data_IF_592597734762
#
_entry.id   IF_592597734762
#
_cell.length_a   1.000
_cell.length_b   1.000
_cell.length_c   1.000
_cell.angle_alpha   90.00
_cell.angle_beta   90.00
_cell.angle_gamma   90.00
#
_symmetry.space_group_name_H-M   'P 1'
#
loop_
_entity.id
_entity.type
_entity.pdbx_description
1 polymer ?
#
# COMPACT_ATOMS: atom_id res chain seq x y z
N UNK A 1 -36.15 2.19 25.83
CA UNK A 1 -36.83 3.18 26.92
C UNK A 1 -35.61 3.46 27.82
N UNK A 2 -36.00 4.94 28.49
CA UNK A 2 -35.00 5.72 28.96
C UNK A 2 -35.10 5.46 30.60
N UNK A 3 -33.94 4.84 31.56
CA UNK A 3 -34.10 4.24 32.78
C UNK A 3 -33.22 5.18 33.91
N UNK A 4 -33.66 4.94 35.01
CA UNK A 4 -32.60 5.50 36.24
C UNK A 4 -31.25 4.53 36.40
N UNK A 5 -30.65 5.63 36.69
CA UNK A 5 -29.36 5.63 36.55
C UNK A 5 -28.17 5.25 34.86
N UNK A 6 -28.94 5.55 33.88
CA UNK A 6 -28.53 5.79 32.54
C UNK A 6 -28.36 7.28 32.38
N UNK A 7 -26.97 7.38 31.81
CA UNK A 7 -26.80 8.62 30.88
C UNK A 7 -26.90 9.05 30.15
N UNK A 8 -27.54 10.11 30.17
CA UNK A 8 -27.90 10.73 28.46
C UNK A 8 -27.69 11.91 28.25
N UNK A 9 -27.36 12.13 27.29
CA UNK A 9 -26.33 13.34 26.29
C UNK A 9 -27.98 14.03 25.78
N UNK A 10 -27.82 15.44 25.55
CA UNK A 10 -28.64 16.53 25.14
C UNK A 10 -30.41 16.65 26.16
N UNK A 11 -29.70 16.31 27.42
CA UNK A 11 -31.22 16.89 28.25
C UNK A 11 -30.80 18.28 28.46
N UNK A 12 -29.32 18.69 29.13
CA UNK A 12 -29.13 19.76 28.66
C UNK A 12 -27.86 20.29 28.16
N UNK A 13 -27.05 21.57 27.62
CA UNK A 13 -26.02 21.60 26.39
C UNK A 13 -24.92 21.75 27.11
N UNK A 14 -24.39 21.70 28.47
CA UNK A 14 -23.55 21.98 28.93
C UNK A 14 -22.79 20.67 29.34
N UNK A 15 -23.18 19.74 29.64
CA UNK A 15 -22.73 18.11 29.95
C UNK A 15 -23.58 16.87 29.72
N UNK A 16 -23.53 16.08 29.59
CA UNK A 16 -23.94 14.94 29.75
C UNK A 16 -24.59 14.43 31.14
N UNK A 17 -25.61 14.03 31.63
CA UNK A 17 -26.78 13.67 33.19
C UNK A 17 -26.72 12.15 33.09
N UNK A 18 -26.25 11.64 34.40
CA UNK A 18 -26.76 10.88 34.92
C UNK A 18 -28.47 10.79 35.83
N UNK A 19 -29.49 10.14 35.56
CA UNK A 19 -30.65 10.20 35.74
C UNK A 19 -30.79 9.70 37.18
N UNK A 20 -31.70 10.40 38.03
CA UNK A 20 -31.58 10.06 39.33
C UNK A 20 -33.33 9.86 39.67
N UNK A 21 -34.15 10.51 39.04
CA UNK A 21 -35.68 9.63 39.46
C UNK A 21 -36.05 10.51 37.60
N UNK A 22 -37.20 9.33 37.02
CA UNK A 22 -37.82 9.82 36.59
C UNK A 22 -39.46 9.66 36.69
N UNK A 23 -40.30 10.85 36.56
CA UNK A 23 -41.81 10.78 36.92
C UNK A 23 -42.18 11.11 35.76
N UNK A 24 -43.28 10.50 35.01
CA UNK A 24 -44.43 11.05 33.81
C UNK A 24 -45.45 12.26 34.93
N UNK A 25 -45.40 13.28 33.38
CA UNK A 25 -46.69 14.19 34.13
C UNK A 25 -47.31 14.27 33.47
N UNK A 26 -48.32 13.45 33.07
CA UNK A 26 -49.54 13.93 32.04
C UNK A 26 -49.06 13.47 30.40
N UNK A 27 -48.21 14.72 29.81
CA UNK A 27 -47.80 14.99 28.38
C UNK A 27 -46.25 15.43 28.81
N UNK A 28 -45.93 15.32 29.36
CA UNK A 28 -44.59 15.81 29.96
C UNK A 28 -44.08 14.69 31.07
N UNK A 29 -42.50 14.81 31.32
CA UNK A 29 -41.70 14.10 32.35
C UNK A 29 -41.00 15.13 33.00
N UNK A 30 -40.47 15.12 34.01
CA UNK A 30 -39.93 15.19 35.08
C UNK A 30 -38.83 14.78 35.66
N UNK A 31 -37.53 14.58 35.35
CA UNK A 31 -36.24 14.63 35.18
C UNK A 31 -35.59 14.90 36.18
N UNK A 32 -35.25 14.40 37.48
CA UNK A 32 -33.95 14.39 38.65
C UNK A 32 -32.93 13.87 38.02
N UNK A 33 -31.93 14.81 37.73
CA UNK A 33 -30.62 14.39 37.29
C UNK A 33 -29.44 14.76 37.96
N UNK A 34 -28.28 14.28 37.54
CA UNK A 34 -26.51 14.54 38.35
C UNK A 34 -26.01 14.87 37.21
N UNK A 35 -25.48 16.19 37.01
CA UNK A 35 -24.40 15.89 35.88
C UNK A 35 -23.23 15.21 36.07
N UNK A 36 -22.21 14.26 34.63
CA UNK A 36 -21.53 14.04 35.08
C UNK A 36 -20.45 14.64 35.34
N UNK A 37 -19.30 15.87 34.75
CA UNK A 37 -18.77 16.66 34.91
C UNK A 37 -18.98 17.48 36.18
N UNK A 38 -19.57 17.98 36.60
CA UNK A 38 -20.15 19.14 37.38
C UNK A 38 -20.56 18.84 38.87
N UNK A 39 -20.92 17.21 38.74
CA UNK A 39 -21.59 16.51 40.06
C UNK A 39 -22.95 17.08 40.86
N UNK A 40 -23.08 18.02 40.34
CA UNK A 40 -24.21 19.17 40.65
C UNK A 40 -25.84 18.36 39.86
N UNK A 41 -26.63 18.39 40.94
CA UNK A 41 -28.17 17.68 41.14
C UNK A 41 -28.97 18.84 40.59
N UNK A 42 -30.13 18.92 40.15
CA UNK A 42 -30.91 19.55 39.34
C UNK A 42 -31.80 18.66 39.01
N UNK A 43 -33.39 19.30 38.44
CA UNK A 43 -34.65 19.05 37.98
C UNK A 43 -35.01 19.76 36.43
N UNK A 44 -35.08 18.80 35.70
CA UNK A 44 -35.91 19.67 34.72
C UNK A 44 -37.43 18.86 33.94
N UNK A 45 -38.60 19.75 33.03
CA UNK A 45 -39.50 18.82 32.99
C UNK A 45 -39.46 19.32 31.26
N UNK A 46 -39.49 18.25 30.91
CA UNK A 46 -39.71 18.09 29.10
C UNK A 46 -40.73 17.70 28.65
N UNK A 47 -40.85 17.70 27.82
CA UNK A 47 -42.10 17.21 26.66
C UNK A 47 -41.93 16.05 26.58
N UNK A 48 -42.92 15.05 26.04
CA UNK A 48 -42.66 14.27 25.49
C UNK A 48 -42.09 13.83 24.23
N UNK A 49 -42.41 14.69 23.81
CA UNK A 49 -41.31 14.62 21.93
C UNK A 49 -39.90 14.41 22.43
N UNK A 50 -39.62 15.74 23.44
CA UNK A 50 -38.30 15.61 23.75
C UNK A 50 -37.63 14.28 24.39
N UNK A 51 -38.60 13.83 25.23
CA UNK A 51 -37.85 13.22 25.69
C UNK A 51 -37.66 11.44 25.05
N UNK A 52 -38.68 11.90 24.21
CA UNK A 52 -38.64 10.41 23.19
C UNK A 52 -37.10 11.24 22.30
N UNK A 53 -36.15 12.21 22.20
CA UNK A 53 -34.78 12.68 21.61
C UNK A 53 -33.83 12.61 21.99
N UNK A 54 -34.00 12.62 23.46
CA UNK A 54 -32.60 12.34 23.78
C UNK A 54 -31.87 10.52 23.72
N UNK A 55 -30.80 10.86 23.74
CA UNK A 55 -29.62 9.59 23.48
C UNK A 55 -28.98 9.66 24.81
N UNK A 56 -29.41 8.47 25.04
CA UNK A 56 -28.41 7.26 25.82
C UNK A 56 -27.40 6.84 25.55
N UNK A 57 -26.04 7.79 26.38
CA UNK A 57 -25.28 7.53 26.41
C UNK A 57 -24.79 6.30 27.26
N UNK A 58 -24.56 4.67 26.70
CA UNK A 58 -23.68 3.45 26.82
C UNK A 58 -22.93 4.05 27.44
N UNK A 59 -22.78 3.32 28.53
CA UNK A 59 -20.86 3.84 29.25
C UNK A 59 -20.28 3.09 28.27
N UNK A 60 -18.81 4.08 27.46
CA UNK A 60 -18.03 2.76 26.68
C UNK A 60 -16.89 2.65 27.95
N UNK A 61 -17.17 1.30 28.06
CA UNK A 61 -16.54 0.67 29.26
C UNK A 61 -16.31 -0.27 30.30
N UNK A 62 -18.00 -0.75 30.57
CA UNK A 62 -18.09 -1.55 31.20
C UNK A 62 -17.99 -3.02 30.78
N UNK A 63 -17.86 -4.28 30.71
CA UNK A 63 -18.17 -5.34 30.39
C UNK A 63 -19.46 -5.49 30.84
N UNK A 64 -20.20 -5.37 30.36
CA UNK A 64 -21.73 -5.93 30.14
C UNK A 64 -22.12 -6.59 30.01
N UNK A 65 -22.67 -8.31 29.73
CA UNK A 65 -22.62 -9.25 28.90
C UNK A 65 -24.06 -9.00 28.61
N UNK A 66 -24.64 -7.90 28.23
CA UNK A 66 -26.23 -7.51 27.99
C UNK A 66 -26.21 -7.56 26.03
N UNK A 67 -24.80 -7.62 25.63
CA UNK A 67 -24.58 -7.51 23.41
C UNK A 67 -25.26 -8.58 23.21
N UNK A 68 -25.34 -8.38 21.86
CA UNK A 68 -26.23 -8.69 20.85
C UNK A 68 -25.14 -9.95 20.99
N UNK A 69 -25.57 -11.34 20.75
CA UNK A 69 -24.63 -12.80 20.68
C UNK A 69 -24.08 -13.21 19.48
N UNK A 70 -25.31 -12.45 18.37
CA UNK A 70 -24.34 -12.66 17.10
C UNK A 70 -23.24 -11.55 16.51
N UNK A 71 -23.51 -10.42 17.11
CA UNK A 71 -21.95 -9.13 16.95
C UNK A 71 -20.89 -9.94 17.69
N UNK A 72 -20.90 -10.71 18.49
CA UNK A 72 -19.56 -11.31 19.18
C UNK A 72 -19.34 -12.22 18.76
N UNK A 73 -19.98 -13.26 17.93
CA UNK A 73 -19.59 -13.94 17.10
C UNK A 73 -19.26 -13.68 15.89
N UNK A 74 -19.81 -12.79 15.35
CA UNK A 74 -18.95 -11.80 14.03
C UNK A 74 -17.57 -10.89 14.60
N UNK A 75 -17.41 -10.69 15.78
CA UNK A 75 -16.08 -10.02 15.90
C UNK A 75 -15.34 -11.09 16.13
N UNK A 76 -15.43 -12.34 16.58
CA UNK A 76 -14.83 -13.28 17.36
C UNK A 76 -14.03 -14.27 15.72
N UNK A 77 -15.37 -14.21 14.66
CA UNK A 77 -14.76 -14.88 13.02
C UNK A 77 -14.10 -13.52 12.96
N UNK A 78 -13.98 -11.94 12.90
CA UNK A 78 -13.55 -11.17 12.09
C UNK A 78 -12.03 -11.07 12.54
N UNK A 79 -11.82 -11.02 13.99
CA UNK A 79 -10.35 -11.48 14.56
C UNK A 79 -9.98 -13.24 14.36
N UNK A 80 -10.63 -14.09 14.14
CA UNK A 80 -10.03 -15.16 13.48
C UNK A 80 -9.57 -14.89 12.15
N UNK A 81 -10.12 -14.56 11.06
CA UNK A 81 -9.90 -14.36 10.03
C UNK A 81 -8.89 -13.28 9.96
N UNK A 82 -8.57 -12.07 10.64
CA UNK A 82 -7.45 -11.20 11.34
C UNK A 82 -6.25 -12.12 11.19
N UNK A 83 -6.41 -12.77 12.20
CA UNK A 83 -4.97 -13.56 12.74
C UNK A 83 -4.67 -14.34 12.19
N UNK A 84 -5.38 -14.92 11.00
CA UNK A 84 -5.01 -16.43 10.35
C UNK A 84 -3.91 -16.63 9.63
N UNK A 85 -3.66 -15.62 9.43
CA UNK A 85 -1.67 -14.92 8.87
C UNK A 85 -0.53 -15.59 10.11
N UNK A 86 -0.88 -15.29 11.10
CA UNK A 86 -0.18 -16.21 11.70
C UNK A 86 0.06 -17.20 11.70
N UNK A 87 -1.11 -18.12 11.44
CA UNK A 87 -1.06 -19.80 11.26
C UNK A 87 -0.82 -20.41 10.28
N UNK A 88 -0.64 -19.51 8.87
CA UNK A 88 -0.96 -19.64 7.50
C UNK A 88 0.37 -18.81 6.83
N UNK A 89 1.91 -19.31 6.87
CA UNK A 89 2.95 -18.58 6.48
C UNK A 89 2.78 -18.21 4.76
N UNK A 90 2.02 -18.55 4.46
CA UNK A 90 1.36 -18.57 2.56
C UNK A 90 0.27 -18.10 2.27
N UNK A 91 -0.64 -17.10 3.60
CA UNK A 91 -1.36 -16.67 3.14
C UNK A 91 -2.26 -16.24 2.39
N UNK A 92 -1.80 -15.10 1.85
CA UNK A 92 -1.78 -14.47 0.08
C UNK A 92 -2.02 -15.13 -0.72
N UNK A 93 -1.11 -16.39 -0.87
CA UNK A 93 -1.32 -17.48 -2.03
C UNK A 93 -2.93 -18.09 -1.85
N UNK A 94 -3.32 -18.60 -0.78
CA UNK A 94 -4.51 -19.17 -0.42
C UNK A 94 -5.73 -18.28 -0.21
N UNK A 95 -5.89 -16.82 -0.35
CA UNK A 95 -6.47 -16.20 -0.33
C UNK A 95 -6.33 -15.08 -1.92
N UNK A 96 -5.92 -15.60 -2.56
CA UNK A 96 -5.71 -14.75 -3.77
C UNK A 96 -6.60 -15.85 -5.03
N UNK A 97 -7.04 -14.85 -5.90
CA UNK A 97 -7.06 -15.74 -7.53
C UNK A 97 -5.67 -15.63 -8.34
N UNK A 98 -5.26 -16.09 -7.93
CA UNK A 98 -3.44 -16.55 -8.98
C UNK A 98 -3.31 -18.05 -8.40
N UNK A 99 -2.83 -18.61 -9.71
CA UNK A 99 -1.61 -19.91 -8.86
C UNK A 99 -0.40 -19.05 -9.19
N UNK A 100 0.53 -19.34 -8.26
CA UNK A 100 1.52 -18.44 -8.30
C UNK A 100 2.78 -19.27 -8.68
N UNK A 101 4.07 -19.29 -9.59
CA UNK A 101 5.29 -20.28 -10.21
C UNK A 101 6.07 -20.29 -9.18
N UNK A 102 6.91 -20.91 -8.81
CA UNK A 102 8.06 -21.27 -7.96
C UNK A 102 8.76 -19.96 -7.49
N UNK A 103 9.47 -19.66 -9.01
CA UNK A 103 9.95 -18.58 -8.49
C UNK A 103 9.21 -16.99 -7.86
N UNK A 104 7.96 -16.80 -8.31
CA UNK A 104 7.23 -15.97 -8.05
C UNK A 104 7.16 -16.17 -6.22
N UNK A 105 6.77 -17.05 -5.52
CA UNK A 105 6.74 -17.57 -4.39
C UNK A 105 7.98 -17.47 -3.74
N UNK A 106 9.39 -17.84 -4.25
CA UNK A 106 10.27 -17.82 -3.58
C UNK A 106 10.86 -16.55 -3.40
N UNK A 107 10.57 -15.13 -4.53
CA UNK A 107 10.77 -13.78 -4.80
C UNK A 107 10.10 -13.28 -3.18
N UNK A 108 8.94 -13.39 -3.23
CA UNK A 108 8.21 -12.97 -1.97
C UNK A 108 8.59 -13.81 -0.59
N UNK A 109 8.56 -14.93 -0.37
CA UNK A 109 8.74 -15.39 0.78
C UNK A 109 10.18 -15.72 1.31
N UNK A 110 11.06 -15.60 0.49
CA UNK A 110 12.53 -15.53 1.07
C UNK A 110 13.27 -14.48 1.09
N UNK A 111 12.92 -13.41 -0.26
CA UNK A 111 13.87 -12.58 -0.34
C UNK A 111 13.21 -10.90 -0.14
N UNK A 112 11.86 -10.59 -0.06
CA UNK A 112 10.76 -9.73 0.42
C UNK A 112 10.52 -9.26 1.66
N UNK A 113 9.59 -10.53 1.82
CA UNK A 113 8.58 -10.65 3.32
C UNK A 113 10.32 -10.85 4.51
N UNK A 114 11.00 -11.37 4.24
CA UNK A 114 12.19 -11.32 5.51
C UNK A 114 12.48 -9.92 5.98
N UNK A 115 12.53 -9.08 5.14
CA UNK A 115 13.31 -7.65 5.31
C UNK A 115 12.75 -7.19 6.32
N UNK A 116 13.10 -6.52 7.21
CA UNK A 116 12.20 -5.09 7.99
C UNK A 116 12.02 -4.27 7.14
N UNK A 117 12.75 -3.67 6.60
CA UNK A 117 12.45 -2.39 5.09
C UNK A 117 13.05 -3.12 3.97
N UNK A 118 11.39 -3.21 3.56
CA UNK A 118 11.95 -3.57 2.03
C UNK A 118 12.27 -2.62 1.20
N UNK A 119 13.67 -2.59 0.42
CA UNK A 119 13.84 -1.52 -0.55
C UNK A 119 14.44 -2.61 -1.32
N UNK A 120 13.73 -2.89 -2.78
CA UNK A 120 14.00 -3.78 -3.60
C UNK A 120 13.87 -3.46 -5.04
N UNK A 121 14.58 -4.24 -6.04
CA UNK A 121 14.17 -3.84 -7.16
C UNK A 121 14.52 -5.63 -7.92
N UNK A 122 13.15 -6.09 -8.22
CA UNK A 122 12.34 -6.92 -9.17
C UNK A 122 13.12 -6.99 -10.49
N UNK A 123 13.88 -7.37 -11.16
CA UNK A 123 14.53 -7.08 -12.28
C UNK A 123 14.53 -8.53 -13.65
N UNK A 124 13.65 -9.13 -12.60
CA UNK A 124 12.94 -10.64 -13.91
C UNK A 124 12.57 -10.20 -15.21
N UNK A 125 12.78 -11.00 -16.39
CA UNK A 125 12.70 -10.76 -17.15
C UNK A 125 10.69 -10.62 -17.71
N UNK A 126 10.34 -10.44 -18.82
CA UNK A 126 9.52 -9.81 -19.18
C UNK A 126 8.55 -11.00 -19.11
N UNK A 127 7.58 -10.98 -18.52
CA UNK A 127 6.16 -12.15 -18.17
C UNK A 127 6.98 -13.33 -17.21
N UNK A 128 7.67 -12.77 -16.34
CA UNK A 128 7.93 -13.55 -15.18
C UNK A 128 7.01 -13.60 -14.25
N UNK A 129 5.87 -12.52 -14.13
CA UNK A 129 5.18 -12.23 -12.86
C UNK A 129 5.14 -11.36 -12.21
N UNK A 130 6.28 -10.37 -12.27
CA UNK A 130 6.57 -9.31 -11.29
C UNK A 130 5.07 -8.69 -10.76
N UNK A 131 4.12 -8.23 -11.36
CA UNK A 131 2.86 -8.24 -10.71
C UNK A 131 2.10 -8.95 -9.71
N UNK A 132 2.59 -10.20 -10.37
CA UNK A 132 1.88 -11.46 -9.07
C UNK A 132 2.71 -10.75 -7.76
N UNK A 133 4.37 -11.42 -8.23
CA UNK A 133 4.87 -11.49 -7.20
C UNK A 133 4.31 -9.80 -5.97
N UNK A 134 4.32 -9.07 -7.02
CA UNK A 134 4.36 -7.05 -6.15
C UNK A 134 2.59 -7.58 -5.74
N UNK A 135 1.68 -8.49 -6.14
CA UNK A 135 0.56 -8.81 -5.97
C UNK A 135 0.38 -9.21 -4.56
N UNK A 136 1.20 -10.49 -4.21
CA UNK A 136 1.23 -11.59 -3.26
C UNK A 136 2.18 -10.70 -2.19
N UNK A 137 3.08 -9.81 -2.19
CA UNK A 137 4.01 -8.79 -1.27
C UNK A 137 3.09 -8.08 -0.59
N UNK A 138 1.94 -7.41 -1.83
CA UNK A 138 0.97 -6.28 -0.99
C UNK A 138 0.04 -6.95 0.08
N UNK A 139 -0.27 -8.34 -0.50
CA UNK A 139 -1.17 -8.96 0.68
C UNK A 139 -0.74 -9.46 1.81
N UNK A 140 0.04 -9.75 1.61
CA UNK A 140 0.94 -10.43 3.02
C UNK A 140 1.03 -9.32 3.87
N UNK A 141 1.69 -7.85 3.47
CA UNK A 141 1.91 -6.91 4.54
C UNK A 141 0.64 -6.10 5.08
N UNK A 142 -0.21 -5.87 3.96
CA UNK A 142 -1.39 -5.54 4.39
C UNK A 142 -2.62 -5.91 5.51
N UNK A 143 -2.28 -7.98 5.20
CA UNK A 143 -3.18 -8.51 6.01
C UNK A 143 -2.20 -8.28 7.33
N UNK A 144 -0.89 -8.34 7.62
CA UNK A 144 -0.08 -8.61 8.58
C UNK A 144 -0.43 -7.08 9.60
N UNK A 145 -0.99 -6.14 8.70
CA UNK A 145 -1.08 -4.38 9.23
C UNK A 145 0.06 -3.25 8.98
N UNK A 146 0.62 -4.06 8.61
CA UNK A 146 2.51 -3.94 7.93
C UNK A 146 2.47 -2.22 7.20
N UNK A 147 1.46 -2.67 6.25
CA UNK A 147 1.15 -1.14 5.49
C UNK A 147 -0.41 -0.98 5.55
N UNK A 148 -0.67 -0.05 4.78
CA UNK A 148 -1.90 0.84 4.75
C UNK A 148 -1.70 1.63 3.91
N UNK A 149 -0.72 2.50 3.34
CA UNK A 149 -0.91 3.70 2.67
C UNK A 149 0.42 3.01 1.37
N UNK A 150 -0.40 3.08 0.32
CA UNK A 150 0.20 2.12 -0.88
C UNK A 150 0.13 3.03 -1.67
N UNK A 151 1.20 3.55 -3.10
CA UNK A 151 1.47 4.01 -4.04
C UNK A 151 1.75 3.55 -5.34
N UNK A 152 1.33 3.12 -6.38
CA UNK A 152 1.74 2.47 -7.50
C UNK A 152 1.86 3.26 -8.40
N UNK A 153 2.74 3.76 -9.03
CA UNK A 153 3.38 5.06 -10.06
C UNK A 153 3.85 3.80 -11.13
N UNK A 154 3.04 3.96 -12.35
CA UNK A 154 3.09 3.20 -13.37
C UNK A 154 3.04 3.67 -14.72
N UNK A 155 3.64 3.42 -15.88
CA UNK A 155 3.57 4.30 -17.29
C UNK A 155 1.56 4.13 -17.35
N UNK A 156 1.31 5.42 -18.02
CA UNK A 156 -0.02 6.01 -18.05
C UNK A 156 -1.25 4.71 -18.67
N UNK A 157 -0.21 3.82 -19.80
CA UNK A 157 -1.23 2.74 -20.61
C UNK A 157 -1.09 1.78 -19.46
N UNK A 158 -0.77 1.53 -18.18
CA UNK A 158 -1.04 0.42 -17.30
C UNK A 158 -1.38 0.60 -16.79
N UNK A 159 -2.15 1.84 -16.11
CA UNK A 159 -2.57 2.55 -14.20
C UNK A 159 -4.05 1.28 -14.40
N UNK A 160 -4.73 1.65 -15.23
CA UNK A 160 -5.96 0.71 -15.40
C UNK A 160 -5.58 -0.75 -15.32
N UNK A 161 -4.76 -1.23 -16.12
CA UNK A 161 -4.63 -2.80 -15.55
C UNK A 161 -4.15 -3.19 -14.13
N UNK A 162 -3.28 -2.07 -13.60
CA UNK A 162 -2.93 -2.21 -12.46
C UNK A 162 -4.09 -2.58 -11.47
N UNK A 163 -4.79 -1.28 -11.15
CA UNK A 163 -6.19 -1.27 -10.82
C UNK A 163 -7.40 -2.19 -11.06
N UNK A 164 -7.90 -2.75 -11.98
CA UNK A 164 -8.82 -3.37 -11.99
C UNK A 164 -8.23 -4.74 -12.59
N UNK A 165 -7.48 -5.23 -12.93
CA UNK A 165 -7.18 -6.78 -13.34
C UNK A 165 -5.66 -6.90 -12.19
N UNK A 166 -5.23 -6.34 -12.30
CA UNK A 166 -4.04 -6.64 -11.01
C UNK A 166 -4.78 -6.81 -9.70
N UNK A 167 -4.70 -5.36 -9.04
CA UNK A 167 -4.60 -5.81 -7.59
C UNK A 167 -6.48 -5.92 -7.63
N UNK A 168 -6.90 -5.51 -8.65
CA UNK A 168 -8.91 -5.46 -7.79
C UNK A 168 -8.93 -6.88 -8.59
N UNK A 169 -9.03 -7.85 -9.40
CA UNK A 169 -9.60 -9.21 -9.69
C UNK A 169 -8.31 -10.19 -9.48
N UNK A 170 -7.45 -9.97 -9.40
CA UNK A 170 -6.44 -11.35 -8.98
C UNK A 170 -6.02 -11.26 -7.29
N UNK A 171 -6.01 -10.01 -6.90
CA UNK A 171 -5.95 -10.02 -5.62
C UNK A 171 -6.87 -9.42 -4.26
N UNK A 172 -8.01 -8.95 -4.93
CA UNK A 172 -9.23 -8.25 -4.48
C UNK A 172 -8.60 -7.54 -3.26
N UNK A 173 -7.72 -6.28 -3.84
CA UNK A 173 -7.61 -5.09 -3.26
C UNK A 173 -7.50 -4.01 -3.78
N UNK A 174 -8.53 -2.88 -3.65
CA UNK A 174 -9.25 -2.17 -3.66
C UNK A 174 -7.88 -0.85 -4.13
N UNK A 175 -8.03 -0.57 -5.23
CA UNK A 175 -7.29 0.63 -5.53
C UNK A 175 -8.02 1.72 -6.38
N UNK A 176 -7.67 3.19 -5.61
CA UNK A 176 -8.05 4.46 -6.55
C UNK A 176 -7.30 5.06 -7.32
N UNK A 177 -7.75 4.90 -9.26
CA UNK A 177 -6.68 5.34 -9.66
C UNK A 177 -6.90 7.17 -9.90
N UNK A 178 -6.09 7.61 -9.53
CA UNK A 178 -5.56 9.28 -9.37
C UNK A 178 -5.17 9.34 -10.80
N UNK A 179 -5.85 10.57 -11.78
CA UNK A 179 -5.54 11.17 -12.76
C UNK A 179 -6.20 12.72 -12.69
N UNK A 180 -5.79 13.54 -13.57
CA UNK A 180 -5.78 14.70 -13.74
C UNK A 180 -7.33 15.47 -13.18
N UNK A 181 -7.89 14.45 -13.63
CA UNK A 181 -9.75 14.81 -13.93
C UNK A 181 -9.95 14.57 -12.45
N UNK A 182 -9.81 13.33 -12.07
CA UNK A 182 -9.91 13.61 -10.50
C UNK A 182 -9.25 14.04 -9.41
N UNK A 183 -8.22 14.24 -9.73
CA UNK A 183 -7.14 15.43 -8.64
C UNK A 183 -7.98 16.32 -8.97
N UNK A 184 -8.67 17.25 -10.23
CA UNK A 184 -9.01 18.42 -10.27
C UNK A 184 -10.10 18.65 -9.68
N UNK A 185 -10.74 17.14 -9.46
CA UNK A 185 -12.68 17.56 -8.29
C UNK A 185 -11.99 17.43 -6.89
N UNK A 186 -10.91 16.45 -6.35
CA UNK A 186 -10.82 16.13 -5.28
C UNK A 186 -9.02 16.61 -5.05
N UNK A 187 -8.89 18.16 -5.16
CA UNK A 187 -7.48 18.26 -4.86
C UNK A 187 -6.55 17.39 -3.66
N UNK A 188 -7.68 16.93 -2.64
CA UNK A 188 -7.14 16.47 -1.52
C UNK A 188 -7.09 14.95 -1.58
N UNK A 189 -7.38 13.99 -2.75
CA UNK A 189 -7.22 12.33 -2.94
C UNK A 189 -6.06 11.69 -2.54
N UNK A 190 -4.81 12.39 -2.73
CA UNK A 190 -3.63 11.78 -2.23
C UNK A 190 -3.78 11.62 -0.59
N UNK A 191 -4.50 12.34 0.38
CA UNK A 191 -4.27 12.65 1.35
C UNK A 191 -5.62 11.91 2.03
N UNK A 192 -6.92 11.43 1.33
CA UNK A 192 -7.80 10.54 1.49
C UNK A 192 -7.89 9.50 1.13
N UNK A 193 -7.29 8.95 -0.05
CA UNK A 193 -6.84 7.51 -0.87
C UNK A 193 -5.99 6.79 0.08
N UNK A 194 -6.03 5.71 0.92
CA UNK A 194 -4.97 4.73 1.35
C UNK A 194 -4.07 3.89 0.31
N UNK A 195 -4.62 3.77 -0.77
CA UNK A 195 -4.14 2.77 -1.57
C UNK A 195 -4.39 3.46 -2.97
N UNK A 196 -3.27 4.07 -3.73
CA UNK A 196 -2.99 5.03 -4.82
C UNK A 196 -2.86 4.49 -6.31
N UNK A 197 -2.96 4.12 -7.41
CA UNK A 197 -2.63 3.61 -8.61
C UNK A 197 -2.27 5.36 -9.66
N UNK A 198 -0.98 5.61 -9.96
CA UNK A 198 -1.14 6.63 -11.06
C UNK A 198 -0.08 6.21 -11.64
N UNK A 199 0.02 7.66 -12.91
CA UNK A 199 1.04 7.70 -13.86
C UNK A 199 1.97 7.94 -13.31
N UNK A 200 3.54 7.86 -13.78
CA UNK A 200 4.86 8.52 -13.59
C UNK A 200 5.21 9.67 -14.17
N UNK A 201 4.12 9.95 -15.51
CA UNK A 201 4.18 10.99 -15.74
C UNK A 201 3.09 12.24 -15.39
N UNK A 202 2.36 11.87 -14.80
CA UNK A 202 1.20 12.63 -13.72
C UNK A 202 1.93 12.92 -12.53
N UNK A 203 2.36 12.25 -12.02
CA UNK A 203 3.25 12.65 -10.64
C UNK A 203 4.85 13.28 -10.58
N UNK A 204 5.13 12.96 -12.03
CA UNK A 204 6.44 13.74 -12.33
C UNK A 204 6.14 15.66 -12.62
N UNK A 205 5.11 16.15 -12.51
CA UNK A 205 4.44 17.62 -12.53
C UNK A 205 4.54 18.32 -11.32
N UNK A 206 5.15 19.26 -10.98
CA UNK A 206 5.93 20.04 -9.93
C UNK A 206 4.76 20.41 -9.30
N UNK A 207 3.28 20.72 -9.53
CA UNK A 207 1.90 20.60 -9.31
C UNK A 207 1.61 19.70 -8.32
N UNK A 208 1.93 18.54 -8.73
CA UNK A 208 1.62 17.30 -8.05
C UNK A 208 2.29 17.13 -7.47
N UNK A 209 3.68 16.79 -7.46
CA UNK A 209 4.36 16.24 -6.59
C UNK A 209 4.66 16.79 -5.44
N UNK A 210 4.82 18.26 -5.65
CA UNK A 210 4.50 18.86 -4.37
C UNK A 210 3.18 18.45 -3.37
N UNK A 211 2.31 18.06 -3.68
CA UNK A 211 1.18 17.58 -2.74
C UNK A 211 1.69 16.45 -2.73
N UNK A 212 1.71 14.91 -3.34
CA UNK A 212 1.95 13.64 -3.13
C UNK A 212 3.41 13.65 -1.72
N UNK A 213 4.22 14.57 -1.92
CA UNK A 213 5.55 14.03 -1.27
C UNK A 213 5.09 14.88 0.03
N UNK A 214 3.95 15.88 0.47
CA UNK A 214 3.36 15.93 1.64
C UNK A 214 2.29 14.78 1.96
N UNK A 215 2.76 13.77 1.44
CA UNK A 215 1.90 12.64 2.19
C UNK A 215 2.38 12.02 2.49
N UNK A 216 2.40 11.16 3.57
CA UNK A 216 3.28 9.70 3.98
C UNK A 216 2.80 8.75 3.03
N UNK A 217 3.56 7.34 2.73
CA UNK A 217 3.34 6.39 2.32
C UNK A 217 3.94 5.74 2.70
N UNK A 218 3.84 4.76 3.18
CA UNK A 218 4.24 3.08 3.84
C UNK A 218 5.08 2.52 2.46
N UNK A 219 4.50 2.34 1.54
CA UNK A 219 5.02 0.98 0.46
C UNK A 219 4.80 2.53 -1.18
N UNK A 220 6.04 2.40 -1.59
CA UNK A 220 5.85 2.95 -3.15
C UNK A 220 6.29 2.33 -4.07
N UNK A 221 5.74 2.10 -5.35
CA UNK A 221 6.39 0.61 -5.82
C UNK A 221 5.84 1.35 -6.74
N UNK A 222 7.48 1.11 -7.89
CA UNK A 222 7.62 2.24 -9.46
C UNK A 222 7.63 0.74 -10.56
N UNK A 223 6.90 0.84 -11.60
CA UNK A 223 6.93 -0.14 -12.25
C UNK A 223 7.74 -0.21 -13.34
N UNK A 224 8.01 -0.74 -14.33
CA UNK A 224 8.54 -0.09 -15.03
C UNK A 224 10.35 1.09 -15.02
N UNK A 225 10.40 0.75 -14.17
CA UNK A 225 11.72 1.91 -13.01
C UNK A 225 12.91 1.83 -14.33
N UNK A 226 12.83 1.60 -15.29
CA UNK A 226 13.94 1.62 -16.12
C UNK A 226 13.42 3.22 -16.62
N UNK A 227 12.19 3.69 -16.98
CA UNK A 227 12.19 4.87 -17.68
C UNK A 227 12.51 5.80 -16.46
N UNK A 228 12.72 5.64 -15.10
CA UNK A 228 13.39 6.43 -14.36
C UNK A 228 14.80 6.59 -14.86
N UNK A 229 15.14 7.73 -15.69
CA UNK A 229 16.38 7.85 -16.18
C UNK A 229 17.21 9.03 -15.36
N UNK A 230 18.28 8.78 -15.02
CA UNK A 230 19.52 9.42 -14.31
C UNK A 230 20.82 8.83 -15.46
N UNK A 231 21.68 9.38 -16.13
CA UNK A 231 22.86 9.09 -16.19
C UNK A 231 24.18 10.28 -16.09
N UNK A 232 25.08 9.76 -16.03
CA UNK A 232 26.68 10.92 -16.05
C UNK A 232 26.84 11.50 -17.48
N UNK A 233 27.52 12.48 -17.58
CA UNK A 233 28.23 12.63 -18.72
C UNK A 233 29.32 13.93 -18.07
N UNK A 234 30.40 13.44 -18.09
CA UNK A 234 31.73 14.06 -17.54
C UNK A 234 31.42 14.23 -16.38
N UNK A 235 31.64 15.08 -15.82
CA UNK A 235 31.29 15.50 -14.03
C UNK A 235 29.53 15.92 -13.73
N UNK A 236 28.78 16.07 -14.30
CA UNK A 236 27.48 16.04 -14.69
C UNK A 236 26.63 15.29 -14.95
N UNK A 237 25.49 15.38 -13.81
CA UNK A 237 24.66 14.29 -13.42
C UNK A 237 23.21 14.70 -14.03
N UNK A 238 22.67 14.69 -15.40
CA UNK A 238 21.49 14.39 -15.61
C UNK A 238 20.34 13.59 -15.00
N UNK A 239 19.54 14.07 -14.90
CA UNK A 239 18.25 13.26 -13.67
C UNK A 239 17.34 13.36 -14.92
N UNK A 240 16.01 12.97 -15.16
CA UNK A 240 15.01 13.43 -15.60
C UNK A 240 13.44 13.46 -14.83
N UNK A 241 12.79 14.44 -15.06
CA UNK A 241 11.67 14.65 -13.92
C UNK A 241 10.80 13.22 -13.74
N UNK A 242 11.36 12.46 -14.04
CA UNK A 242 10.77 10.97 -13.42
C UNK A 242 11.11 10.81 -12.68
N UNK A 243 13.00 10.51 -12.55
CA UNK A 243 13.65 10.08 -11.32
C UNK A 243 13.85 11.19 -10.42
N UNK A 244 13.45 12.63 -10.81
CA UNK A 244 13.49 13.70 -9.40
C UNK A 244 12.10 12.81 -8.55
N UNK A 245 11.07 13.02 -9.01
CA UNK A 245 10.06 12.34 -8.76
C UNK A 245 10.69 11.31 -7.56
N UNK A 246 10.67 10.17 -8.42
CA UNK A 246 11.01 8.85 -8.00
C UNK A 246 12.06 9.03 -6.63
N UNK A 247 13.00 9.84 -6.56
CA UNK A 247 14.04 10.25 -6.01
C UNK A 247 13.38 10.78 -4.78
N UNK A 248 12.42 11.79 -4.86
CA UNK A 248 11.30 12.60 -3.63
C UNK A 248 11.15 11.91 -2.99
N UNK A 249 9.97 10.73 -3.44
CA UNK A 249 9.10 10.00 -3.15
C UNK A 249 10.51 8.77 -2.09
N UNK A 250 11.24 8.13 -2.72
CA UNK A 250 11.92 7.25 -2.19
C UNK A 250 12.76 7.70 -0.70
N UNK A 251 12.60 9.23 -0.80
CA UNK A 251 13.37 9.41 0.47
C UNK A 251 11.90 9.58 1.77
N UNK A 252 10.91 9.50 1.34
CA UNK A 252 9.73 9.60 2.21
C UNK A 252 8.67 8.59 2.54
N UNK A 253 9.37 6.95 1.92
CA UNK A 253 8.68 5.94 1.71
C UNK A 253 9.51 5.07 2.91
N UNK A 254 9.14 4.15 3.37
CA UNK A 254 9.75 3.41 4.53
C UNK A 254 9.72 2.57 3.21
N UNK A 255 9.16 1.46 2.76
CA UNK A 255 9.55 0.69 1.50
C UNK A 255 9.01 1.40 0.14
N UNK A 256 10.51 0.43 -0.90
CA UNK A 256 9.98 1.29 -1.84
C UNK A 256 10.77 -0.33 -3.09
N UNK A 257 9.61 -0.49 -3.90
CA UNK A 257 9.70 -1.27 -4.72
C UNK A 257 9.98 -1.03 -5.95
N UNK A 258 11.15 -1.30 -6.81
CA UNK A 258 10.91 -1.10 -8.35
C UNK A 258 10.72 -2.29 -8.82
N UNK A 259 10.83 -2.34 -10.15
CA UNK A 259 9.84 -3.67 -10.99
C UNK A 259 10.85 -2.96 -12.61
N UNK A 260 11.04 -3.92 -13.14
CA UNK A 260 11.74 -3.64 -14.52
C UNK A 260 12.26 -4.95 -15.19
N UNK A 261 12.08 -4.98 -16.60
CA UNK A 261 12.82 -6.24 -16.98
C UNK A 261 13.71 -6.14 -17.68
N UNK A 262 14.19 -4.64 -17.71
CA UNK A 262 15.46 -4.43 -18.32
C UNK A 262 16.42 -3.50 -17.77
N UNK A 263 16.97 -3.96 -16.63
CA UNK A 263 18.04 -2.72 -15.38
C UNK A 263 18.92 -2.46 -16.21
N UNK A 264 19.55 -2.72 -17.03
CA UNK A 264 20.54 -2.46 -18.16
C UNK A 264 20.08 -1.92 -19.54
N UNK A 265 20.04 -0.62 -20.30
CA UNK A 265 19.99 -0.19 -20.92
C UNK A 265 21.45 -0.30 -21.64
N UNK A 266 22.40 -0.62 -21.44
CA UNK A 266 23.47 -1.11 -22.05
C UNK A 266 24.43 0.15 -21.74
N UNK A 267 23.50 0.87 -20.50
CA UNK A 267 24.57 1.57 -19.54
C UNK A 267 24.65 1.10 -17.95
N UNK A 268 25.95 0.99 -17.44
CA UNK A 268 25.91 0.90 -16.37
C UNK A 268 25.76 1.55 -14.91
N UNK A 269 25.96 2.80 -15.68
CA UNK A 269 25.64 4.16 -14.62
C UNK A 269 24.11 4.65 -14.86
N UNK A 270 23.09 3.83 -15.04
CA UNK A 270 21.76 4.08 -15.13
C UNK A 270 20.92 2.91 -14.73
N UNK A 271 21.99 2.09 -13.92
CA UNK A 271 21.23 0.78 -13.28
C UNK A 271 21.78 1.46 -11.72
N UNK A 272 23.18 1.71 -11.95
CA UNK A 272 23.78 2.36 -10.21
C UNK A 272 22.69 3.43 -10.15
N UNK A 273 22.16 4.33 -10.46
CA UNK A 273 21.17 5.45 -10.22
C UNK A 273 19.70 4.71 -10.01
N UNK A 274 19.12 3.49 -10.14
CA UNK A 274 18.18 2.84 -9.43
C UNK A 274 18.52 2.30 -8.19
N UNK A 275 19.62 1.78 -8.23
CA UNK A 275 20.22 1.27 -6.85
C UNK A 275 20.27 1.93 -5.58
N UNK A 276 20.71 3.34 -6.25
CA UNK A 276 20.39 5.10 -5.36
C UNK A 276 19.21 5.40 -4.86
N UNK A 277 18.38 5.15 -5.95
CA UNK A 277 16.75 5.33 -4.64
C UNK A 277 16.62 4.31 -3.80
N UNK A 278 17.43 3.22 -4.22
CA UNK A 278 17.16 1.45 -2.72
C UNK A 278 18.25 1.82 -1.44
N UNK A 279 19.00 2.50 -1.69
CA UNK A 279 20.24 2.88 -0.71
C UNK A 279 21.12 4.32 -1.28
N UNK A 280 21.29 5.36 -1.06
CA UNK A 280 22.17 5.76 -1.76
C UNK A 280 23.42 5.96 -0.86
N UNK A 281 23.94 5.22 0.41
CA UNK A 281 25.11 5.43 0.63
C UNK A 281 25.17 3.92 0.67
N UNK A 282 24.94 2.51 0.23
CA UNK A 282 25.46 1.74 -0.06
C UNK A 282 26.16 1.86 -1.59
N UNK A 283 25.11 2.51 -2.46
CA UNK A 283 25.52 2.73 -4.23
C UNK A 283 25.71 4.02 -4.34
N UNK A 284 26.33 4.99 -3.58
CA UNK A 284 27.17 6.23 -3.89
C UNK A 284 28.02 6.11 -4.77
N UNK A 285 27.47 7.42 -5.77
CA UNK A 285 28.76 7.44 -7.37
C UNK A 285 30.44 7.00 -7.30
N UNK A 286 30.85 7.45 -6.47
CA UNK A 286 32.60 7.42 -5.74
C UNK A 286 32.58 5.68 -6.50
N UNK A 287 34.38 5.83 -6.80
CA UNK A 287 34.95 4.55 -7.06
C UNK A 287 34.72 3.34 -5.97
N UNK A 288 34.88 4.19 -4.25
CA UNK A 288 34.72 3.15 -3.31
C UNK A 288 33.30 2.92 -3.42
N UNK A 289 32.25 2.96 -3.89
CA UNK A 289 30.98 2.18 -4.23
C UNK A 289 30.92 1.37 -4.95
N UNK A 290 31.69 1.13 -5.88
CA UNK A 290 31.77 0.27 -7.19
C UNK A 290 32.90 -0.75 -6.74
N UNK A 291 33.72 -0.84 -5.73
CA UNK A 291 34.31 -1.59 -4.84
C UNK A 291 33.26 -2.37 -3.90
N UNK A 292 32.67 -1.58 -2.76
CA UNK A 292 31.62 -2.09 -2.27
C UNK A 292 30.69 -3.18 -2.87
N UNK A 293 29.95 -2.74 -4.04
CA UNK A 293 29.11 -3.78 -4.62
C UNK A 293 30.02 -5.21 -5.26
N UNK A 294 30.93 -4.75 -5.25
CA UNK A 294 31.87 -5.88 -5.68
C UNK A 294 32.12 -7.03 -5.03
N UNK A 295 32.70 -6.51 -3.27
CA UNK A 295 32.53 -7.09 -2.10
C UNK A 295 31.68 -7.72 -1.66
N UNK A 296 30.29 -6.71 -1.83
CA UNK A 296 29.09 -7.75 -1.60
C UNK A 296 28.86 -8.92 -2.24
N UNK A 297 29.32 -10.03 -1.52
CA UNK A 297 28.64 -10.96 -1.93
C UNK A 297 27.38 -11.47 -2.50
N UNK A 298 27.57 -12.49 -3.48
CA UNK A 298 26.40 -12.59 -4.32
C UNK A 298 24.57 -13.00 -3.37
N UNK A 299 25.19 -13.20 -2.18
CA UNK A 299 23.74 -13.12 -1.19
C UNK A 299 23.66 -11.92 -0.65
N UNK A 300 24.33 -11.03 -0.40
CA UNK A 300 24.58 -9.60 -0.05
C UNK A 300 23.86 -8.91 -1.22
N UNK A 301 24.01 -9.03 -2.45
CA UNK A 301 23.54 -8.30 -3.44
C UNK A 301 21.62 -8.80 -3.56
N UNK A 302 21.44 -10.30 -3.24
CA UNK A 302 20.13 -10.74 -2.86
C UNK A 302 19.13 -10.05 -1.85
N UNK A 303 19.78 -9.11 -1.24
CA UNK A 303 19.13 -8.48 -0.45
C UNK A 303 18.38 -6.99 -0.93
N UNK A 304 18.93 -6.67 -1.83
CA UNK A 304 18.60 -5.23 -3.06
C UNK A 304 17.96 -6.12 -4.04
N UNK A 305 18.51 -7.04 -4.87
CA UNK A 305 17.66 -7.40 -6.05
C UNK A 305 18.21 -8.73 -6.62
N UNK A 306 16.63 -8.91 -7.59
CA UNK A 306 16.74 -10.21 -7.92
C UNK A 306 16.49 -9.87 -9.47
N UNK A 307 17.18 -11.02 -10.00
CA UNK A 307 17.26 -10.91 -11.54
C UNK A 307 17.41 -12.19 -12.05
N UNK A 308 16.22 -12.83 -12.38
CA UNK A 308 16.40 -14.16 -13.04
C UNK A 308 16.19 -14.34 -14.60
N UNK A 309 16.23 -15.15 -15.68
CA UNK A 309 16.30 -15.12 -16.79
C UNK A 309 15.19 -16.04 -16.86
N UNK A 310 14.38 -15.95 -18.68
CA UNK A 310 13.06 -17.03 -18.17
C UNK A 310 13.67 -18.63 -18.59
N UNK A 311 14.76 -18.66 -18.87
CA UNK A 311 15.72 -19.90 -19.04
C UNK A 311 16.15 -21.10 -17.99
N UNK A 312 16.26 -20.07 -16.83
CA UNK A 312 16.20 -20.54 -15.41
C UNK A 312 14.63 -21.08 -14.76
N UNK A 313 13.77 -19.84 -15.31
CA UNK A 313 12.64 -20.50 -14.70
C UNK A 313 11.74 -22.03 -15.07
N UNK A 314 11.40 -22.51 -13.69
CA UNK A 314 10.80 -23.81 -13.77
C UNK A 314 9.52 -24.00 -13.34
N UNK A 315 8.71 -24.42 -13.52
CA UNK A 315 7.40 -24.87 -12.43
C UNK A 315 7.81 -26.13 -11.48
N UNK A 316 6.23 -26.43 -10.98
CA UNK A 316 6.63 -27.20 -9.60
C UNK A 316 7.00 -28.58 -9.67
N UNK A 317 7.00 -29.03 -10.65
CA UNK A 317 7.98 -30.52 -10.97
C UNK A 317 9.34 -30.10 -11.66
N UNK A 318 9.66 -28.77 -11.49
CA UNK A 318 10.85 -28.97 -12.03
C UNK A 318 11.11 -28.72 -13.70
N UNK A 319 10.60 -28.75 -14.19
CA UNK A 319 10.36 -28.55 -16.26
C UNK A 319 10.84 -27.13 -16.55
N UNK A 320 11.57 -27.05 -17.63
CA UNK A 320 11.65 -25.43 -18.13
C UNK A 320 10.06 -24.55 -17.97
N UNK A 321 9.44 -23.55 -17.80
CA UNK A 321 8.56 -22.96 -18.10
C UNK A 321 8.78 -22.38 -19.37
N UNK A 322 9.94 -22.10 -20.19
CA UNK A 322 10.08 -21.74 -20.98
C UNK A 322 10.76 -22.29 -22.31
N UNK A 323 10.79 -22.24 -23.22
CA UNK A 323 11.92 -22.79 -24.31
C UNK A 323 13.06 -21.91 -24.50
N UNK A 324 14.03 -22.55 -24.56
CA UNK A 324 15.41 -22.12 -25.31
C UNK A 324 14.83 -21.03 -26.05
N UNK A 325 15.65 -19.88 -26.28
CA UNK A 325 15.64 -18.54 -27.22
C UNK A 325 16.99 -19.24 -28.20
N UNK A 326 16.63 -19.01 -29.44
CA UNK A 326 17.86 -19.07 -30.59
C UNK A 326 18.40 -17.87 -30.79
N UNK A 327 18.80 -17.19 -31.02
CA UNK A 327 18.37 -16.02 -31.99
C UNK A 327 19.59 -16.01 -33.05
N UNK A 328 19.72 -15.93 -34.24
CA UNK A 328 19.75 -15.54 -35.31
C UNK A 328 20.01 -14.40 -36.29
N UNK A 329 21.29 -13.70 -36.45
CA UNK A 329 21.38 -12.78 -36.63
C UNK A 329 21.12 -13.18 -38.64
N UNK A 330 20.20 -12.71 -39.53
CA UNK A 330 20.56 -12.63 -40.98
C UNK A 330 20.29 -11.24 -41.05
N UNK A 331 21.82 -11.26 -42.29
CA UNK A 331 22.39 -10.16 -42.81
C UNK A 331 21.84 -10.24 -44.32
N UNK A 332 21.42 -9.30 -44.67
CA UNK A 332 21.08 -9.38 -46.04
C UNK A 332 22.06 -7.55 -46.30
N UNK A 333 21.83 -7.71 -47.80
CA UNK A 333 22.82 -6.67 -48.81
C UNK A 333 21.88 -5.98 -49.24
N UNK A 334 21.80 -4.36 -48.72
CA UNK A 334 20.66 -3.63 -50.01
C UNK A 334 21.53 -3.77 -51.34
N UNK A 335 19.90 -3.94 -52.14
CA UNK A 335 20.40 -3.30 -53.70
C UNK A 335 20.61 -2.40 -53.59
N UNK A 336 21.43 -1.63 -55.13
CA UNK A 336 22.13 -0.76 -55.49
C UNK A 336 21.25 0.58 -55.27
N UNK A 337 19.37 0.39 -55.52
CA UNK A 337 18.07 0.94 -55.02
C UNK A 337 17.58 1.52 -54.20
N UNK A 338 18.10 0.43 -52.85
CA UNK A 338 17.88 0.31 -51.89
C UNK A 338 18.63 1.83 -50.54
N UNK A 339 19.45 1.85 -51.29
CA UNK A 339 20.80 2.51 -50.86
C UNK A 339 20.59 3.62 -51.07
#
# INVERSE_FOLDING_TARGET
MIEVNQIIKNLIPTEPVTIIKLQPLGNMYSIKYTGVNTHKTSTKVISKAQFESLEVLTAEGEFNFKGAPEKFVMFAEAERIHSAYQFDPLFAINCSVVDPLPHQVEAVYKYLLPQPKIRFLLADDTGAGKTVMTGLLLKELIMRGIIERILIVTPGGLTKQWQEDEMGVKFNIPFTLVNRSLFTADPNIFRTANKVVTSIDFISREDILSVVSNTSWDMVIFDEAHKLSAYEYGQKTYKSKRYEAAYVLSQQCEHLLLLTATPHRGRTDTFKKLLQLLDEDIFATDDVASDRVKELSKEGLNKFFIRRLKEDMKDWDGHPLYKNRFTKTISYQLTPEEK
#
